data_IF_961979504364
#
_entry.id   IF_961979504364
#
_cell.length_a   1.000
_cell.length_b   1.000
_cell.length_c   1.000
_cell.angle_alpha   90.00
_cell.angle_beta   90.00
_cell.angle_gamma   90.00
#
_symmetry.space_group_name_H-M   'P 1'
#
loop_
_entity.id
_entity.type
_entity.pdbx_description
1 polymer ?
#
# COMPACT_ATOMS: atom_id res chain seq x y z
N UNK A 1 30.78 18.33 -1.17
CA UNK A 1 29.13 18.60 -0.65
C UNK A 1 28.78 17.12 0.68
N UNK A 2 28.35 17.59 1.48
CA UNK A 2 28.11 16.48 2.28
C UNK A 2 26.91 15.45 1.71
N UNK A 3 26.98 14.47 1.46
CA UNK A 3 25.84 13.37 1.37
C UNK A 3 25.18 13.12 2.54
N UNK A 4 24.12 13.64 3.05
CA UNK A 4 23.68 13.20 4.09
C UNK A 4 23.04 11.92 4.02
N UNK A 5 23.17 10.66 4.21
CA UNK A 5 23.48 9.15 4.15
C UNK A 5 21.97 9.12 5.20
N UNK A 6 20.54 8.89 4.79
CA UNK A 6 19.81 8.43 5.60
C UNK A 6 19.48 7.41 6.08
N UNK A 7 20.09 7.77 7.51
CA UNK A 7 20.52 6.58 8.19
C UNK A 7 19.71 5.55 9.04
N UNK A 8 17.96 6.35 8.27
CA UNK A 8 17.15 5.11 8.62
C UNK A 8 15.92 5.55 7.45
N UNK A 9 16.05 4.05 6.13
CA UNK A 9 15.16 4.61 5.43
C UNK A 9 13.34 4.66 5.41
N UNK A 10 12.62 5.38 4.98
CA UNK A 10 11.28 5.80 5.46
C UNK A 10 10.54 4.33 5.44
N UNK A 11 10.07 3.84 6.36
CA UNK A 11 8.80 2.74 6.95
C UNK A 11 7.07 3.12 6.00
N UNK A 12 6.67 4.28 6.74
CA UNK A 12 5.81 4.79 6.54
C UNK A 12 5.09 6.20 5.84
N UNK A 13 4.22 6.62 5.34
CA UNK A 13 3.83 8.21 5.45
C UNK A 13 3.99 8.95 5.76
N UNK A 14 3.90 8.80 7.16
CA UNK A 14 4.36 10.03 8.49
C UNK A 14 6.15 10.34 8.31
N UNK A 15 6.92 9.40 8.16
CA UNK A 15 8.16 9.44 8.16
C UNK A 15 8.71 10.18 6.78
N UNK A 16 7.95 10.23 5.45
CA UNK A 16 7.96 11.36 4.09
C UNK A 16 7.87 12.49 4.87
N UNK A 17 6.43 12.56 5.21
CA UNK A 17 5.93 13.80 4.97
C UNK A 17 6.76 14.53 6.87
N UNK A 18 7.69 14.07 7.60
CA UNK A 18 8.36 14.65 8.63
C UNK A 18 10.18 15.00 7.61
N UNK A 19 10.70 14.34 6.99
CA UNK A 19 11.55 14.67 6.56
C UNK A 19 11.06 15.74 5.38
N UNK A 20 9.86 16.00 4.64
CA UNK A 20 9.72 17.24 3.98
C UNK A 20 9.34 18.30 4.60
N UNK A 21 8.97 18.36 5.64
CA UNK A 21 8.63 19.23 6.43
C UNK A 21 9.86 19.67 7.20
N UNK A 22 11.03 19.05 7.49
CA UNK A 22 12.08 19.26 8.11
C UNK A 22 13.04 19.67 6.53
N UNK A 23 13.01 19.75 5.33
CA UNK A 23 13.32 20.21 4.26
C UNK A 23 14.14 19.92 2.90
N UNK A 24 14.17 18.20 3.70
CA UNK A 24 13.91 17.07 2.42
C UNK A 24 13.37 17.17 0.96
N UNK A 25 14.05 17.11 -0.13
CA UNK A 25 13.42 17.01 -1.33
C UNK A 25 12.79 15.32 -1.14
N UNK A 26 11.60 15.21 -1.05
CA UNK A 26 10.63 13.95 -1.14
C UNK A 26 10.20 13.84 -2.44
N UNK A 27 9.99 12.76 -3.81
CA UNK A 27 9.22 12.33 -4.35
C UNK A 27 8.48 11.20 -3.84
N UNK A 28 7.38 10.92 -4.20
CA UNK A 28 6.99 10.13 -3.93
C UNK A 28 5.61 9.51 -4.98
N UNK A 29 5.49 8.21 -5.61
CA UNK A 29 4.69 7.52 -6.14
C UNK A 29 4.28 6.13 -5.88
N UNK A 30 2.88 5.59 -5.91
CA UNK A 30 2.13 4.41 -5.81
C UNK A 30 1.91 3.10 -6.72
N UNK A 31 1.87 2.15 -6.67
CA UNK A 31 1.40 1.09 -7.20
C UNK A 31 0.83 0.41 -6.06
N UNK A 32 -0.49 -0.62 -6.61
CA UNK A 32 -0.77 -1.42 -5.77
C UNK A 32 -0.74 -2.84 -6.57
N UNK A 33 -0.84 -3.92 -5.49
CA UNK A 33 -0.56 -5.42 -5.65
C UNK A 33 -1.13 -5.56 -4.53
N UNK A 34 -2.11 -7.40 -4.44
CA UNK A 34 -2.36 -7.96 -3.89
C UNK A 34 -1.74 -9.28 -4.38
N UNK A 35 -2.40 -9.84 -2.89
CA UNK A 35 -1.10 -11.00 -2.47
C UNK A 35 -2.45 -11.87 -2.08
N UNK A 36 -2.39 -12.95 -2.26
CA UNK A 36 -3.01 -14.35 -1.66
C UNK A 36 -2.34 -14.70 -0.50
N UNK A 37 -2.48 -14.62 1.12
CA UNK A 37 -1.96 -15.43 1.95
C UNK A 37 -2.80 -16.46 2.25
N UNK A 38 -2.20 -17.66 2.61
CA UNK A 38 -2.84 -18.21 3.43
C UNK A 38 -2.61 -18.03 5.23
N UNK A 39 -4.37 -17.72 5.00
CA UNK A 39 -4.43 -17.58 6.81
C UNK A 39 -4.79 -19.16 7.31
N UNK A 40 -4.18 -19.45 8.58
CA UNK A 40 -4.91 -20.25 9.42
C UNK A 40 -5.74 -19.28 10.40
N UNK A 41 -7.46 -19.75 10.70
CA UNK A 41 -8.04 -19.18 11.51
C UNK A 41 -8.59 -20.45 12.54
N UNK A 42 -8.22 -20.26 13.56
CA UNK A 42 -7.80 -22.15 14.35
C UNK A 42 -7.19 -23.26 13.43
N UNK A 43 -8.37 -24.17 13.33
CA UNK A 43 -8.42 -25.16 12.86
C UNK A 43 -8.79 -25.22 11.24
N UNK A 44 -9.18 -24.34 10.42
CA UNK A 44 -9.59 -23.88 10.19
C UNK A 44 -8.61 -22.88 8.51
N UNK A 45 -8.28 -23.78 7.52
CA UNK A 45 -6.98 -22.69 6.80
C UNK A 45 -8.13 -22.16 5.37
N UNK A 46 -7.82 -20.96 5.27
CA UNK A 46 -8.19 -20.25 4.37
C UNK A 46 -7.33 -19.23 3.43
N UNK A 47 -7.91 -19.32 2.58
CA UNK A 47 -7.23 -17.88 1.76
C UNK A 47 -7.56 -16.91 1.56
N UNK A 48 -7.04 -15.37 2.24
CA UNK A 48 -6.89 -14.14 2.07
C UNK A 48 -6.09 -13.57 1.27
N UNK A 49 -7.03 -12.32 0.66
CA UNK A 49 -5.99 -11.27 -0.13
C UNK A 49 -6.09 -10.00 0.81
N UNK A 50 -4.39 -9.90 0.50
CA UNK A 50 -4.10 -8.49 1.40
C UNK A 50 -3.83 -6.97 -0.18
N UNK A 51 -5.03 -6.42 0.08
CA UNK A 51 -4.80 -5.12 -0.48
C UNK A 51 -3.55 -4.31 -0.04
N UNK A 52 -2.22 -4.20 -0.58
CA UNK A 52 -1.02 -3.83 -0.42
C UNK A 52 -0.88 -2.21 -1.29
N UNK A 53 -0.24 -1.40 -0.93
CA UNK A 53 0.37 -0.10 -1.62
C UNK A 53 1.85 -0.31 -1.18
N UNK A 54 2.64 0.12 -2.60
CA UNK A 54 3.88 -0.19 -2.45
C UNK A 54 4.14 1.49 -2.72
N UNK A 55 4.94 2.03 -2.16
CA UNK A 55 5.33 3.36 -2.27
C UNK A 55 6.91 3.43 -2.53
N UNK A 56 7.04 4.10 -3.14
CA UNK A 56 8.71 4.05 -3.48
C UNK A 56 8.66 5.82 -4.38
N UNK A 57 10.13 6.49 -4.36
CA UNK A 57 10.67 7.53 -4.91
C UNK A 57 11.76 7.86 -4.39
N UNK A 58 12.37 8.84 -4.30
CA UNK A 58 13.56 9.50 -3.48
C UNK A 58 13.65 10.52 -2.36
N UNK A 59 14.52 10.86 -1.78
CA UNK A 59 14.67 11.49 -0.85
C UNK A 59 16.09 12.08 -0.79
N UNK A 60 16.41 13.54 -1.04
CA UNK A 60 17.83 14.05 -1.28
C UNK A 60 18.68 13.17 -2.41
N UNK A 61 17.76 12.37 -3.49
CA UNK A 61 18.27 11.67 -4.60
C UNK A 61 18.53 10.28 -4.16
N UNK A 62 18.42 9.57 -2.81
CA UNK A 62 18.35 8.82 -2.42
C UNK A 62 16.88 7.94 -2.51
N UNK A 63 17.37 6.68 -3.24
CA UNK A 63 15.74 5.86 -3.16
C UNK A 63 15.45 4.91 -1.88
N UNK A 64 14.04 5.09 -2.24
CA UNK A 64 13.37 4.61 -0.94
C UNK A 64 11.94 3.47 -1.31
N UNK A 65 11.92 2.69 -1.09
CA UNK A 65 10.70 1.69 -1.45
C UNK A 65 9.91 1.43 -0.06
N UNK A 66 8.90 0.88 0.56
CA UNK A 66 8.62 0.06 1.58
C UNK A 66 6.54 0.03 0.94
N UNK A 67 6.17 -1.02 1.56
CA UNK A 67 4.72 -1.07 1.31
C UNK A 67 3.94 -1.47 2.18
N UNK A 68 2.28 -0.69 2.38
CA UNK A 68 1.39 -0.90 3.33
C UNK A 68 0.21 -1.98 2.98
N UNK A 69 -0.16 -2.22 4.19
CA UNK A 69 -1.43 -3.01 3.89
C UNK A 69 -2.26 -1.98 4.15
N UNK A 70 -3.31 -2.34 3.65
CA UNK A 70 -4.57 -1.32 3.75
C UNK A 70 -6.11 -2.20 3.85
N UNK A 71 -5.97 -3.47 3.53
CA UNK A 71 -6.99 -4.31 3.88
C UNK A 71 -6.71 -5.74 3.76
N UNK A 72 -7.61 -6.16 4.23
CA UNK A 72 -7.63 -7.89 4.31
C UNK A 72 -9.12 -8.54 3.47
N UNK A 73 -9.61 -8.92 2.52
CA UNK A 73 -10.37 -9.31 1.82
C UNK A 73 -10.25 -11.17 1.65
N UNK A 74 -11.25 -11.70 1.87
CA UNK A 74 -11.77 -13.20 1.63
C UNK A 74 -13.03 -13.42 0.85
N UNK A 75 -13.10 -14.61 -0.32
CA UNK A 75 -14.18 -14.93 -0.64
C UNK A 75 -15.12 -15.61 0.51
N UNK A 76 -14.45 -15.91 1.35
CA UNK A 76 -15.48 -16.55 2.20
C UNK A 76 -15.78 -15.75 3.64
N UNK A 77 -17.06 -16.35 4.36
CA UNK A 77 -17.31 -14.94 5.58
C UNK A 77 -16.80 -15.38 6.63
N UNK A 78 -15.47 -15.57 6.32
CA UNK A 78 -14.24 -15.70 7.44
C UNK A 78 -13.64 -14.18 7.64
N UNK A 79 -13.53 -13.21 6.80
CA UNK A 79 -13.30 -11.81 6.86
C UNK A 79 -14.50 -10.71 5.48
N UNK A 80 -14.12 -9.75 5.65
CA UNK A 80 -14.60 -9.06 4.98
C UNK A 80 -14.46 -9.39 3.41
N UNK A 81 -15.87 -9.42 2.44
CA UNK A 81 -15.97 -9.60 1.37
C UNK A 81 -15.17 -8.74 0.40
N UNK A 82 -14.59 -9.16 -0.76
CA UNK A 82 -13.09 -8.22 -1.46
C UNK A 82 -13.74 -6.96 -1.76
N UNK A 83 -15.15 -6.86 -2.13
CA UNK A 83 -16.00 -5.79 -2.45
C UNK A 83 -15.90 -4.64 -1.32
N UNK A 84 -16.36 -5.30 0.16
CA UNK A 84 -15.56 -4.14 1.15
C UNK A 84 -14.34 -4.40 1.43
N UNK A 85 -13.31 -4.91 1.05
CA UNK A 85 -12.04 -5.03 1.94
C UNK A 85 -11.83 -3.67 0.64
N UNK A 86 -11.88 -3.30 -0.47
CA UNK A 86 -11.44 -2.56 -1.46
C UNK A 86 -12.11 -1.00 -1.16
N UNK A 87 -13.64 -0.93 -0.49
CA UNK A 87 -13.71 0.44 0.25
C UNK A 87 -13.30 0.71 1.39
N UNK A 88 -12.85 -0.05 2.33
CA UNK A 88 -12.18 -0.01 3.76
C UNK A 88 -10.34 0.69 3.23
N UNK A 89 -9.65 -0.35 2.13
CA UNK A 89 -8.89 -0.26 1.67
C UNK A 89 -8.80 1.42 1.24
N UNK A 90 -9.11 1.58 0.46
CA UNK A 90 -9.44 3.37 -0.19
C UNK A 90 -9.95 4.26 0.67
N UNK A 91 -10.43 3.76 1.70
CA UNK A 91 -10.78 4.89 3.30
C UNK A 91 -9.41 5.51 3.63
N UNK A 92 -8.37 4.52 3.98
CA UNK A 92 -7.48 4.02 4.42
C UNK A 92 -6.42 5.60 3.55
N UNK A 93 -6.14 4.71 2.30
CA UNK A 93 -5.09 5.03 1.55
C UNK A 93 -5.62 6.90 1.15
N UNK A 94 -6.79 7.52 1.10
CA UNK A 94 -7.06 8.53 1.11
C UNK A 94 -7.00 9.69 1.87
N UNK A 95 -6.58 8.73 3.40
CA UNK A 95 -5.94 9.80 4.25
C UNK A 95 -4.75 9.82 4.47
N UNK A 96 -3.94 8.89 3.78
CA UNK A 96 -2.75 9.09 3.46
C UNK A 96 -2.30 9.97 2.10
N UNK A 97 -3.07 10.04 1.42
CA UNK A 97 -2.75 11.00 0.65
C UNK A 97 -2.90 12.61 0.80
N UNK A 98 -4.17 12.55 1.50
CA UNK A 98 -4.40 13.85 2.00
C UNK A 98 -3.07 14.07 3.21
N UNK A 99 -2.43 13.29 3.67
CA UNK A 99 -1.22 13.86 4.61
C UNK A 99 -0.19 13.95 4.03
N UNK A 100 -0.12 13.41 2.21
CA UNK A 100 1.32 13.73 1.74
C UNK A 100 0.92 15.12 0.87
N UNK A 101 -0.20 15.39 0.58
CA UNK A 101 -0.73 16.58 0.10
C UNK A 101 -0.32 17.47 1.38
N UNK A 102 -0.66 17.79 1.93
CA UNK A 102 -0.52 18.45 3.32
C UNK A 102 0.64 18.74 3.95
N UNK A 103 1.44 17.49 3.31
CA UNK A 103 3.10 17.69 3.71
C UNK A 103 3.78 17.87 2.59
N UNK A 104 3.19 19.06 1.55
CA UNK A 104 3.84 19.21 0.61
C UNK A 104 4.37 18.38 -0.72
N UNK A 105 4.10 16.97 -0.59
CA UNK A 105 4.38 16.20 -1.30
C UNK A 105 3.16 15.86 -2.67
N UNK A 106 3.92 16.37 -3.62
CA UNK A 106 3.01 15.79 -4.64
C UNK A 106 3.10 13.94 -5.26
N UNK A 107 1.64 14.02 -5.32
CA UNK A 107 1.34 12.56 -5.20
C UNK A 107 0.17 12.20 -6.47
N UNK A 108 0.61 11.45 -7.13
CA UNK A 108 -0.88 10.95 -8.36
C UNK A 108 -2.01 9.89 -7.28
N UNK A 109 -2.92 10.66 -7.28
CA UNK A 109 -3.96 9.58 -6.67
C UNK A 109 -4.64 8.62 -7.08
N UNK A 110 -4.42 7.49 -7.26
CA UNK A 110 -4.81 6.40 -7.37
C UNK A 110 -5.37 5.03 -6.40
N UNK A 111 -6.72 4.65 -6.84
CA UNK A 111 -7.61 4.15 -5.88
C UNK A 111 -7.08 2.50 -6.12
N UNK A 112 -7.73 1.48 -5.09
CA UNK A 112 -8.31 0.08 -5.87
C UNK A 112 -9.60 0.07 -5.87
N UNK A 113 -9.06 -0.06 -7.47
CA UNK A 113 -10.57 -0.38 -8.61
C UNK A 113 -10.69 -1.94 -8.77
N UNK A 114 -12.23 -1.48 -8.46
CA UNK A 114 -12.84 -3.24 -7.92
C UNK A 114 -12.62 -4.51 -9.27
N UNK A 115 -12.83 -4.53 -10.56
CA UNK A 115 -12.46 -4.42 -11.65
C UNK A 115 -11.23 -4.81 -11.96
N UNK A 116 -9.95 -4.35 -11.78
CA UNK A 116 -8.53 -4.21 -11.95
C UNK A 116 -8.16 -5.91 -10.17
N UNK A 117 -8.83 -5.46 -9.68
CA UNK A 117 -8.74 -6.34 -8.22
C UNK A 117 -9.37 -7.66 -8.97
N UNK A 118 -10.47 -8.13 -8.45
CA UNK A 118 -11.45 -8.84 -9.20
C UNK A 118 -10.53 -9.68 -10.29
N UNK A 119 -9.88 -8.97 -11.61
CA UNK A 119 -8.35 -9.87 -12.32
C UNK A 119 -7.98 -10.24 -12.08
N UNK A 120 -7.06 -9.15 -11.15
CA UNK A 120 -6.26 -9.99 -10.58
C UNK A 120 -6.04 -10.82 -9.51
N UNK A 121 -7.07 -11.31 -9.05
CA UNK A 121 -7.87 -12.20 -8.35
C UNK A 121 -8.23 -13.73 -9.09
N UNK A 122 -9.04 -13.90 -9.94
CA UNK A 122 -9.01 -14.41 -11.11
C UNK A 122 -8.02 -15.05 -11.68
N UNK A 123 -6.92 -14.20 -12.23
CA UNK A 123 -5.73 -14.76 -12.98
C UNK A 123 -5.06 -15.36 -11.98
N UNK A 124 -4.79 -15.16 -10.37
CA UNK A 124 -4.24 -15.80 -9.48
C UNK A 124 -4.58 -17.24 -9.44
N UNK A 125 -6.52 -17.37 -9.35
CA UNK A 125 -6.89 -18.50 -9.31
C UNK A 125 -6.27 -19.43 -10.15
N UNK A 126 -6.58 -19.05 -11.54
CA UNK A 126 -6.20 -19.67 -13.17
C UNK A 126 -4.33 -20.34 -12.90
N UNK A 127 -3.97 -19.49 -12.12
CA UNK A 127 -2.22 -19.82 -12.41
C UNK A 127 -2.23 -20.94 -11.03
N UNK A 128 -2.56 -21.27 -10.41
CA UNK A 128 -2.63 -22.60 -8.99
C UNK A 128 -3.67 -23.64 -8.72
N UNK A 129 -4.53 -23.59 -9.80
CA UNK A 129 -5.06 -24.55 -9.91
C UNK A 129 -4.53 -25.63 -11.14
#
# INVERSE_FOLDING_TARGET
MAQTSINNPPGRVTDLVGLKKKGSVVTCETSFDILPVDFAHRDNPFQAFIFLCSYKGSIDAQEYEFRKCYARGCPDNLCPHVSQAVVVANRYLQKDYRRLEQGGIKIERRLFDLDDMTVKFDGYQKEHD
#
